data_IF_411237042559
#
_entry.id   IF_411237042559
#
_cell.length_a   1.000
_cell.length_b   1.000
_cell.length_c   1.000
_cell.angle_alpha   90.00
_cell.angle_beta   90.00
_cell.angle_gamma   90.00
#
_symmetry.space_group_name_H-M   'P 1'
#
loop_
_entity.id
_entity.type
_entity.pdbx_description
1 polymer ?
#
# COMPACT_ATOMS: atom_id res chain seq x y z
N UNK A 1 -3.82 -4.90 0.25
CA UNK A 1 -4.07 -3.08 -0.21
C UNK A 1 -5.23 -3.29 -1.57
N UNK A 2 -6.46 -2.74 -1.39
CA UNK A 2 -7.50 -2.59 -2.54
C UNK A 2 -6.31 -2.12 -3.80
N UNK A 3 -5.29 -1.22 -4.22
CA UNK A 3 -4.39 -0.48 -4.81
C UNK A 3 -4.21 -1.29 -5.49
N UNK A 4 -3.94 -2.98 -5.63
CA UNK A 4 -3.98 -3.54 -6.78
C UNK A 4 -4.71 -3.76 -7.75
N UNK A 5 -6.28 -3.39 -7.45
CA UNK A 5 -7.45 -3.46 -8.06
C UNK A 5 -7.78 -1.89 -8.43
N UNK A 6 -7.11 -0.99 -8.22
CA UNK A 6 -7.43 0.53 -8.69
C UNK A 6 -8.33 0.41 -9.87
N UNK A 7 -7.73 -0.30 -11.08
CA UNK A 7 -8.56 -0.21 -12.34
C UNK A 7 -9.94 -0.64 -12.17
N UNK A 8 -10.58 -1.21 -11.38
CA UNK A 8 -11.92 -1.51 -10.77
C UNK A 8 -12.37 -1.14 -10.21
N UNK A 9 -11.63 -1.00 -8.95
CA UNK A 9 -12.43 0.39 -7.35
C UNK A 9 -11.85 1.41 -7.38
N UNK A 10 -11.73 2.41 -7.82
CA UNK A 10 -11.01 3.71 -8.04
C UNK A 10 -10.94 4.59 -7.04
N UNK A 11 -11.92 4.09 -5.63
CA UNK A 11 -11.73 4.38 -4.40
C UNK A 11 -10.35 4.04 -3.68
N UNK A 12 -10.16 2.65 -3.90
CA UNK A 12 -9.20 2.07 -3.50
C UNK A 12 -7.48 2.69 -3.71
N UNK A 13 -7.57 4.02 -4.92
CA UNK A 13 -6.53 4.62 -4.69
C UNK A 13 -6.28 6.02 -3.81
N UNK A 14 -7.47 6.70 -3.24
CA UNK A 14 -7.14 7.53 -2.42
C UNK A 14 -6.19 7.60 -1.46
N UNK A 15 -6.15 6.41 -0.53
CA UNK A 15 -5.28 6.48 0.70
C UNK A 15 -3.81 6.56 -0.04
N UNK A 16 -3.83 6.12 -1.39
CA UNK A 16 -2.35 6.14 -1.55
C UNK A 16 -1.98 7.56 -2.56
N UNK A 17 -2.58 8.46 -2.46
CA UNK A 17 -2.55 9.51 -2.87
C UNK A 17 -1.52 10.47 -2.27
N UNK A 18 -0.35 11.30 -2.30
CA UNK A 18 0.67 12.21 -1.91
C UNK A 18 -0.37 13.29 -0.73
N UNK A 19 0.44 13.28 0.27
CA UNK A 19 0.24 14.01 0.77
C UNK A 19 -1.20 13.80 1.89
N UNK A 20 -2.22 12.89 1.39
CA UNK A 20 -3.44 12.48 1.72
C UNK A 20 -3.44 12.32 3.36
N UNK A 21 -2.51 11.52 4.18
CA UNK A 21 -2.24 11.34 5.52
C UNK A 21 -0.26 11.11 5.43
N UNK A 22 0.33 12.73 6.35
CA UNK A 22 1.47 12.48 6.51
C UNK A 22 1.85 11.02 7.90
N UNK A 23 1.28 11.10 8.89
CA UNK A 23 1.20 10.55 9.98
C UNK A 23 -0.08 8.82 9.99
N UNK A 24 0.35 8.38 11.14
CA UNK A 24 -0.48 7.12 10.90
C UNK A 24 -1.88 7.52 11.56
N UNK A 25 -1.70 8.22 12.44
CA UNK A 25 -2.86 9.06 13.38
C UNK A 25 -4.18 9.72 12.05
N UNK A 26 -3.40 10.38 11.24
CA UNK A 26 -4.12 10.95 10.30
C UNK A 26 -4.85 9.98 8.80
N UNK A 27 -4.09 9.00 8.83
CA UNK A 27 -4.95 8.00 8.31
C UNK A 27 -6.36 7.20 8.71
N UNK A 28 -5.63 6.87 10.60
CA UNK A 28 -6.84 6.16 11.32
C UNK A 28 -7.77 7.11 11.07
N UNK A 29 -7.59 8.52 11.36
CA UNK A 29 -8.85 9.45 10.99
C UNK A 29 -10.35 8.97 9.73
N UNK A 30 -9.23 8.71 8.61
CA UNK A 30 -9.92 8.78 7.45
C UNK A 30 -10.10 7.57 7.01
N UNK A 31 -10.12 6.04 7.75
CA UNK A 31 -10.71 4.90 7.73
C UNK A 31 -11.71 4.69 7.10
N UNK A 32 -12.83 5.03 8.21
CA UNK A 32 -14.31 5.26 8.30
C UNK A 32 -14.60 5.86 6.81
N UNK A 33 -14.08 6.91 6.68
CA UNK A 33 -14.94 7.71 5.25
C UNK A 33 -14.42 7.06 4.14
N UNK A 34 -13.20 6.35 4.03
CA UNK A 34 -12.68 5.59 2.81
C UNK A 34 -13.01 4.12 2.65
N UNK A 35 -13.73 3.46 3.72
CA UNK A 35 -14.19 2.51 3.67
C UNK A 35 -15.87 2.43 3.48
N UNK A 36 -16.21 3.50 3.92
CA UNK A 36 -17.82 4.06 3.28
C UNK A 36 -17.68 3.96 1.61
N UNK A 37 -16.82 4.58 1.13
CA UNK A 37 -16.41 5.36 0.01
C UNK A 37 -16.18 3.71 -1.00
N UNK A 38 -15.33 2.95 -0.29
CA UNK A 38 -14.90 1.71 -1.03
C UNK A 38 -16.06 0.57 -0.79
N UNK A 39 -17.09 0.73 -0.02
CA UNK A 39 -18.10 0.06 0.36
C UNK A 39 -19.43 0.19 -0.83
N UNK A 40 -19.26 1.41 -1.18
CA UNK A 40 -20.40 2.59 -1.87
C UNK A 40 -19.85 1.57 -3.37
N UNK A 41 -18.68 1.91 -3.47
CA UNK A 41 -17.97 1.76 -5.10
C UNK A 41 -18.54 -0.05 -5.76
N UNK A 42 -17.92 -0.90 -4.11
CA UNK A 42 -18.38 -2.42 -4.64
C UNK A 42 -19.52 -2.56 -4.69
N UNK A 43 -20.26 -2.07 -3.86
CA UNK A 43 -22.06 -2.33 -4.34
C UNK A 43 -22.51 -1.69 -5.90
N UNK A 44 -22.34 -0.55 -6.07
CA UNK A 44 -22.27 0.16 -6.83
C UNK A 44 -22.40 -0.33 -8.33
N UNK A 45 -20.77 -1.05 -8.58
CA UNK A 45 -20.21 -2.17 -9.61
C UNK A 45 -20.71 -3.46 -9.10
N UNK A 46 -21.39 -3.97 -8.10
CA UNK A 46 -22.39 -5.21 -8.30
C UNK A 46 -21.18 -6.14 -7.58
N UNK A 47 -19.77 -6.19 -6.90
CA UNK A 47 -19.32 -7.14 -6.56
C UNK A 47 -20.17 -6.96 -5.26
N UNK A 48 -20.07 -9.24 -5.71
CA UNK A 48 -20.43 -9.66 -4.13
C UNK A 48 -19.66 -9.84 -3.02
N UNK A 49 -19.38 -9.34 -2.47
CA UNK A 49 -18.81 -8.17 -1.34
C UNK A 49 -18.44 -7.85 -0.52
N UNK A 50 -18.63 -7.75 1.02
CA UNK A 50 -18.26 -6.73 2.01
C UNK A 50 -17.05 -6.08 2.46
N UNK A 51 -16.99 -5.06 3.02
CA UNK A 51 -15.24 -4.69 3.87
C UNK A 51 -16.29 -5.45 5.33
N UNK A 52 -15.55 -5.88 5.98
CA UNK A 52 -15.80 -6.43 7.11
C UNK A 52 -14.63 -5.42 8.06
N UNK A 53 -13.40 -5.03 7.70
CA UNK A 53 -12.68 -4.05 8.33
C UNK A 53 -12.19 -3.51 7.73
N UNK A 54 -11.49 -2.71 8.04
CA UNK A 54 -10.36 -1.54 7.25
C UNK A 54 -9.46 -1.21 8.70
N UNK A 55 -7.97 -1.24 8.15
CA UNK A 55 -6.64 -1.05 8.89
C UNK A 55 -5.77 0.21 8.00
N UNK A 56 -5.01 0.90 8.47
CA UNK A 56 -3.93 1.72 8.18
C UNK A 56 -2.63 0.77 8.03
N UNK A 57 -2.28 1.18 6.80
CA UNK A 57 -0.69 0.07 6.49
C UNK A 57 0.38 0.88 7.07
N UNK A 58 1.51 0.99 7.79
CA UNK A 58 2.55 1.77 7.76
C UNK A 58 2.69 2.98 6.47
N UNK A 59 2.85 3.98 6.52
CA UNK A 59 3.59 4.96 5.74
C UNK A 59 4.55 4.39 4.61
N UNK A 60 4.93 4.00 3.61
CA UNK A 60 4.99 3.83 2.47
C UNK A 60 6.49 4.93 2.27
N UNK A 61 7.53 3.83 2.42
CA UNK A 61 8.86 5.09 2.49
C UNK A 61 9.74 4.14 2.36
N UNK A 62 11.10 4.97 1.54
CA UNK A 62 12.09 4.49 0.59
C UNK A 62 13.06 3.83 1.33
N UNK A 63 13.42 2.83 0.78
CA UNK A 63 14.95 1.67 1.26
C UNK A 63 15.73 1.86 -0.34
N UNK A 64 17.04 1.61 0.29
CA UNK A 64 18.11 1.28 -0.83
C UNK A 64 19.34 1.03 -0.45
N UNK A 65 20.29 1.37 -1.69
CA UNK A 65 21.39 0.98 -2.00
C UNK A 65 22.48 1.73 -2.01
N UNK A 66 23.62 1.95 -1.84
CA UNK A 66 24.84 2.58 -2.17
C UNK A 66 24.81 3.92 -1.71
N UNK A 67 24.86 4.87 -2.06
CA UNK A 67 24.80 6.71 -1.27
C UNK A 67 23.49 7.18 -0.78
N UNK A 68 23.21 7.16 0.73
CA UNK A 68 22.37 6.98 1.51
C UNK A 68 21.57 8.58 0.47
N UNK A 69 20.23 8.68 0.70
CA UNK A 69 18.83 9.45 -0.25
C UNK A 69 18.90 10.08 1.34
N UNK A 70 18.95 11.35 1.17
CA UNK A 70 18.37 12.26 2.24
C UNK A 70 17.12 13.77 1.91
N UNK A 71 17.15 13.46 0.48
CA UNK A 71 16.62 14.73 0.18
C UNK A 71 15.72 14.25 -1.43
N UNK A 72 14.76 14.14 -1.76
CA UNK A 72 13.64 14.48 -2.80
C UNK A 72 14.98 14.68 -4.38
N UNK A 73 15.65 15.28 -4.23
CA UNK A 73 16.45 15.40 -5.14
C UNK A 73 17.78 14.56 -5.33
N UNK A 74 18.00 14.25 -4.57
CA UNK A 74 19.23 13.12 -4.47
C UNK A 74 18.21 11.48 -5.39
N UNK A 75 16.68 11.41 -5.19
CA UNK A 75 16.31 10.81 -5.86
C UNK A 75 16.20 10.46 -7.64
N UNK A 76 16.56 12.02 -8.15
CA UNK A 76 16.87 11.91 -9.64
C UNK A 76 17.68 11.05 -10.27
N UNK A 77 17.79 10.00 -11.04
CA UNK A 77 17.71 9.23 -11.96
C UNK A 77 18.19 7.94 -11.50
N UNK A 78 17.42 7.98 -10.09
CA UNK A 78 17.96 6.72 -9.50
C UNK A 78 16.37 5.52 -10.42
N UNK A 79 16.46 4.43 -10.35
CA UNK A 79 15.42 3.22 -10.79
C UNK A 79 14.76 2.87 -9.01
N UNK A 80 13.98 3.42 -8.91
CA UNK A 80 13.12 3.10 -7.95
C UNK A 80 11.57 2.07 -8.28
N UNK A 81 11.85 1.10 -7.47
CA UNK A 81 10.54 0.00 -7.78
C UNK A 81 8.88 1.18 -6.52
N UNK A 82 8.31 0.81 -7.16
CA UNK A 82 7.05 1.10 -7.10
C UNK A 82 5.98 -0.41 -7.13
N UNK A 83 4.92 0.24 -6.26
CA UNK A 83 3.55 -0.89 -6.24
C UNK A 83 2.17 -0.72 -7.28
N UNK A 84 2.41 0.59 -7.56
CA UNK A 84 1.38 0.94 -8.50
C UNK A 84 1.40 2.25 -9.38
N UNK A 85 0.83 2.82 -10.17
CA UNK A 85 0.87 3.31 -11.23
C UNK A 85 1.09 4.65 -10.91
N UNK A 86 0.11 5.09 -9.86
CA UNK A 86 -0.18 6.20 -9.26
C UNK A 86 1.45 6.59 -8.51
N UNK A 87 2.29 5.68 -7.87
CA UNK A 87 3.12 5.68 -7.31
C UNK A 87 5.00 6.01 -8.15
N UNK A 88 4.16 5.42 -9.19
CA UNK A 88 5.00 5.46 -10.53
C UNK A 88 4.86 7.64 -10.73
N UNK A 89 3.71 7.66 -11.52
CA UNK A 89 4.12 9.51 -11.63
C UNK A 89 4.62 10.08 -10.56
N UNK A 90 4.26 9.61 -9.35
CA UNK A 90 4.87 10.48 -8.44
C UNK A 90 6.21 10.76 -7.96
N UNK A 91 6.58 9.38 -8.39
CA UNK A 91 8.44 9.56 -8.18
C UNK A 91 8.63 10.05 -9.47
N UNK A 92 8.44 10.04 -10.81
CA UNK A 92 8.78 10.47 -12.42
C UNK A 92 8.67 11.92 -11.98
N UNK A 93 7.74 12.53 -11.29
CA UNK A 93 7.57 14.22 -11.14
C UNK A 93 8.93 14.29 -10.04
N UNK A 94 9.34 13.43 -9.19
CA UNK A 94 10.23 13.50 -8.17
C UNK A 94 11.85 13.15 -8.97
N UNK A 95 11.72 13.31 -10.46
CA UNK A 95 13.07 13.00 -11.46
C UNK A 95 13.62 11.89 -11.24
N UNK A 96 12.90 10.66 -10.54
CA UNK A 96 13.30 9.22 -10.64
C UNK A 96 12.51 8.64 -11.66
N UNK A 97 13.36 7.38 -12.00
CA UNK A 97 12.69 6.32 -12.86
C UNK A 97 11.87 5.02 -11.99
N UNK A 98 11.11 5.29 -12.20
CA UNK A 98 9.91 4.36 -11.75
C UNK A 98 10.15 2.99 -12.17
N UNK A 99 10.26 1.64 -11.47
CA UNK A 99 10.27 0.16 -12.14
C UNK A 99 9.12 -0.35 -11.09
N UNK A 100 8.09 -0.67 -12.00
CA UNK A 100 6.51 -1.51 -11.77
C UNK A 100 7.49 -3.01 -11.57
N UNK A 101 7.24 -3.63 -10.26
CA UNK A 101 7.77 -5.16 -9.68
C UNK A 101 7.16 -5.33 -8.74
N UNK A 102 6.59 -6.50 -8.76
CA UNK A 102 6.03 -6.81 -7.48
C UNK A 102 6.66 -7.02 -5.74
N UNK A 103 6.74 -7.11 -4.79
CA UNK A 103 7.53 -7.16 -3.74
C UNK A 103 8.56 -7.74 -3.21
N UNK A 104 7.96 -9.41 -3.99
CA UNK A 104 8.93 -10.79 -3.56
C UNK A 104 9.84 -10.66 -4.62
N UNK A 105 10.37 -9.74 -5.73
CA UNK A 105 11.04 -9.20 -7.06
C UNK A 105 12.23 -8.27 -6.84
N UNK A 106 11.66 -7.51 -5.32
CA UNK A 106 12.63 -6.69 -4.88
C UNK A 106 13.82 -6.73 -4.40
N UNK A 107 13.81 -7.70 -3.09
CA UNK A 107 15.69 -7.99 -2.96
C UNK A 107 16.31 -8.70 -3.90
N UNK A 108 15.77 -9.94 -4.67
CA UNK A 108 16.90 -10.30 -6.44
C UNK A 108 17.10 -8.78 -7.24
N UNK A 109 15.77 -7.76 -7.34
CA UNK A 109 16.30 -6.85 -8.12
C UNK A 109 17.66 -5.89 -7.76
N UNK A 110 17.62 -5.65 -6.08
CA UNK A 110 18.72 -5.36 -5.89
C UNK A 110 19.82 -5.58 -5.87
N UNK A 111 19.65 -7.13 -5.43
CA UNK A 111 21.42 -7.69 -5.45
C UNK A 111 21.72 -7.83 -6.55
N UNK A 112 20.87 -7.87 -7.86
CA UNK A 112 21.65 -7.65 -9.27
C UNK A 112 21.71 -5.91 -10.05
N UNK A 113 21.32 -5.35 -9.23
CA UNK A 113 21.83 -3.80 -9.47
C UNK A 113 20.39 -3.42 -10.34
N UNK A 114 19.24 -3.83 -10.51
CA UNK A 114 18.27 -3.42 -11.36
C UNK A 114 17.11 -2.14 -11.16
N UNK A 115 17.55 -2.24 -9.74
CA UNK A 115 16.94 -0.84 -8.73
C UNK A 115 17.74 -0.88 -7.55
N UNK A 116 17.69 0.69 -7.48
CA UNK A 116 18.61 1.55 -6.60
C UNK A 116 18.04 1.54 -5.55
N UNK A 117 16.70 1.29 -5.46
CA UNK A 117 15.73 1.91 -4.31
C UNK A 117 14.33 1.34 -4.50
N UNK A 118 13.37 1.08 -3.31
CA UNK A 118 12.65 0.74 -3.06
C UNK A 118 11.67 1.64 -2.33
N UNK A 119 9.76 0.85 -2.59
CA UNK A 119 8.65 1.96 -1.69
C UNK A 119 8.14 0.84 -0.62
N UNK A 120 8.20 0.59 0.60
CA UNK A 120 7.64 0.44 1.14
C UNK A 120 6.98 0.75 2.57
N UNK A 121 6.12 0.50 3.19
CA UNK A 121 6.14 0.26 4.59
C UNK A 121 7.17 -0.49 5.99
N UNK A 122 7.51 -0.27 7.21
CA UNK A 122 8.52 0.00 7.23
C UNK A 122 8.11 -1.71 8.14
N UNK A 123 7.48 -2.06 8.17
CA UNK A 123 6.62 -3.43 8.76
C UNK A 123 7.27 -4.63 7.78
N UNK A 124 6.54 -4.17 6.58
CA UNK A 124 7.21 -5.14 5.12
C UNK A 124 8.43 -5.03 4.96
N UNK A 125 9.51 -4.36 4.94
CA UNK A 125 10.53 -4.12 5.19
C UNK A 125 11.13 -5.35 6.25
N UNK A 126 11.03 -5.08 7.01
CA UNK A 126 11.37 -5.93 8.14
C UNK A 126 10.94 -7.22 8.26
N UNK A 127 9.65 -7.74 7.85
CA UNK A 127 9.07 -9.30 7.33
C UNK A 127 10.17 -9.50 6.48
N UNK A 128 10.36 -8.95 5.06
CA UNK A 128 10.88 -9.44 4.09
C UNK A 128 12.43 -9.16 4.14
N UNK A 129 13.13 -8.73 5.39
CA UNK A 129 14.37 -8.74 5.41
C UNK A 129 15.25 -7.45 4.49
N UNK A 130 14.93 -6.35 4.06
CA UNK A 130 15.36 -5.54 3.38
C UNK A 130 16.48 -4.92 4.02
N UNK A 131 16.43 -5.00 4.78
CA UNK A 131 17.77 -4.20 6.06
C UNK A 131 18.92 -4.76 5.45
N UNK A 132 18.90 -6.70 4.99
CA UNK A 132 20.00 -7.77 4.82
C UNK A 132 20.69 -6.99 3.24
N UNK A 133 19.96 -5.97 2.88
CA UNK A 133 20.09 -5.97 1.39
C UNK A 133 20.18 -4.47 1.13
N UNK A 134 19.83 -3.94 1.78
CA UNK A 134 19.65 -1.79 1.94
C UNK A 134 20.56 -1.61 3.03
N UNK A 135 21.22 -0.61 2.15
CA UNK A 135 22.20 0.22 3.03
C UNK A 135 21.93 1.51 4.12
N UNK A 136 20.08 2.06 3.28
CA UNK A 136 19.96 3.05 3.71
C UNK A 136 18.45 3.09 3.96
N UNK A 137 18.00 4.09 4.64
CA UNK A 137 16.34 4.12 4.98
C UNK A 137 15.92 5.86 4.80
N UNK A 138 15.24 6.57 3.50
CA UNK A 138 14.56 7.48 3.88
C UNK A 138 13.32 7.44 4.58
N UNK A 139 13.12 8.34 5.41
CA UNK A 139 11.79 8.00 6.22
C UNK A 139 10.80 9.32 5.75
N UNK A 140 10.91 9.85 4.46
CA UNK A 140 9.83 10.41 3.85
C UNK A 140 8.82 9.28 3.42
N UNK A 141 7.63 10.44 4.08
CA UNK A 141 6.29 9.25 3.78
C UNK A 141 6.05 9.77 2.16
N UNK A 142 5.63 7.99 1.46
CA UNK A 142 5.42 9.02 0.03
C UNK A 142 4.02 8.63 0.03
N UNK A 143 3.31 7.74 0.50
CA UNK A 143 1.75 7.93 0.75
C UNK A 143 1.23 7.03 1.95
N UNK A 144 -0.13 7.09 2.02
CA UNK A 144 -0.41 6.40 3.24
C UNK A 144 -0.45 4.57 2.11
N UNK A 145 -1.42 3.95 3.15
CA UNK A 145 -1.93 2.68 2.25
C UNK A 145 -3.11 1.81 3.43
N UNK A 146 -4.12 1.46 2.84
CA UNK A 146 -5.33 0.95 3.37
C UNK A 146 -5.19 -0.41 3.10
N UNK A 147 -5.45 -1.35 4.22
CA UNK A 147 -5.62 -2.89 3.72
C UNK A 147 -7.21 -3.12 4.31
N UNK A 148 -7.99 -3.68 3.54
CA UNK A 148 -9.37 -3.87 4.07
C UNK A 148 -9.66 -5.40 3.77
N UNK A 149 -10.24 -6.27 4.39
CA UNK A 149 -10.37 -7.03 5.14
C UNK A 149 -11.76 -7.65 4.29
N UNK A 150 -11.95 -8.76 3.78
CA UNK A 150 -12.88 -8.30 2.31
C UNK A 150 -13.92 -9.86 2.50
N UNK A 151 -14.86 -9.94 2.64
CA UNK A 151 -15.71 -11.38 2.48
C UNK A 151 -16.73 -11.24 1.54
N UNK A 152 -16.45 -12.73 0.73
CA UNK A 152 -18.01 -12.74 -0.05
C UNK A 152 -19.08 -13.37 0.59
N UNK A 153 -20.17 -12.49 -0.05
CA UNK A 153 -21.17 -12.11 0.56
C UNK A 153 -21.96 -13.61 0.83
N UNK A 154 -22.23 -14.80 -0.44
CA UNK A 154 -22.41 -16.10 -0.24
C UNK A 154 -22.02 -16.62 0.39
N UNK A 155 -20.26 -17.00 0.58
CA UNK A 155 -19.59 -17.73 1.05
C UNK A 155 -19.66 -17.35 2.77
N UNK A 156 -19.86 -15.88 3.40
CA UNK A 156 -20.81 -15.39 4.95
C UNK A 156 -21.87 -16.01 4.87
N UNK A 157 -23.11 -15.70 3.72
CA UNK A 157 -24.28 -16.67 4.19
C UNK A 157 -24.41 -18.15 4.14
N UNK A 158 -23.25 -18.81 3.57
CA UNK A 158 -23.17 -19.95 3.68
C UNK A 158 -23.00 -20.77 5.08
N UNK A 159 -22.42 -19.90 5.87
CA UNK A 159 -22.08 -20.29 7.69
C UNK A 159 -23.38 -20.12 8.33
N UNK A 160 -23.23 -20.92 9.85
CA UNK A 160 -24.46 -20.88 10.42
C UNK A 160 -24.52 -19.73 11.30
N UNK A 161 -25.59 -18.93 11.36
CA UNK A 161 -25.32 -17.36 12.43
C UNK A 161 -24.79 -17.59 13.39
N UNK A 162 -24.68 -18.22 14.16
CA UNK A 162 -23.61 -18.10 15.28
C UNK A 162 -22.03 -17.87 14.87
N UNK A 163 -21.73 -18.24 13.42
CA UNK A 163 -20.18 -17.85 13.30
C UNK A 163 -20.37 -16.89 12.95
N UNK A 164 -21.42 -16.10 11.81
CA UNK A 164 -21.78 -15.07 11.62
C UNK A 164 -21.48 -14.02 12.16
N UNK A 165 -22.21 -13.99 13.36
CA UNK A 165 -22.28 -13.37 14.10
C UNK A 165 -20.95 -12.99 15.21
N UNK A 166 -20.20 -13.80 15.44
CA UNK A 166 -18.54 -13.85 15.90
C UNK A 166 -17.55 -13.27 14.83
N UNK A 167 -17.99 -13.88 13.50
CA UNK A 167 -16.93 -13.31 12.51
C UNK A 167 -17.19 -11.54 12.07
N UNK A 168 -18.45 -11.18 12.32
CA UNK A 168 -18.45 -9.56 12.51
C UNK A 168 -17.69 -9.03 14.08
N UNK A 169 -18.63 -9.67 15.14
CA UNK A 169 -18.42 -9.12 16.12
C UNK A 169 -16.47 -8.86 16.34
N UNK A 170 -15.94 -9.93 15.87
CA UNK A 170 -14.55 -9.57 15.79
C UNK A 170 -13.61 -8.90 15.09
N UNK A 171 -14.25 -8.14 13.75
CA UNK A 171 -13.89 -7.43 12.97
C UNK A 171 -14.52 -6.43 13.20
N UNK A 172 -14.48 -5.93 14.39
CA UNK A 172 -15.20 -4.25 14.78
C UNK A 172 -13.75 -3.62 15.76
#
# INVERSE_FOLDING_TARGET
PLGYVSGDISASIVPSWPMMAGTAEQLELLLPALSDITNQELSDKNFNVEIMCSYGVPLQVFWGVGEPVNSVSQLKGKNVRVFSAESAEILTAMGANAVSLSASEVVPSIQRRVIDAAVTGVTYADEAKWYDVCDWGYMLPLCGSVSHVIVNNEAMASLPQDIQDIVREEAE
#
